data_IF_976052062493
#
_entry.id   IF_976052062493
#
_cell.length_a   1.000
_cell.length_b   1.000
_cell.length_c   1.000
_cell.angle_alpha   90.00
_cell.angle_beta   90.00
_cell.angle_gamma   90.00
#
_symmetry.space_group_name_H-M   'P 1'
#
loop_
_entity.id
_entity.type
_entity.pdbx_description
1 polymer ?
#
# COMPACT_ATOMS: atom_id res chain seq x y z
N UNK A 1 27.36 9.31 -37.94
CA UNK A 1 26.31 9.68 -36.95
C UNK A 1 24.80 8.67 -37.38
N UNK A 2 25.20 7.06 -36.96
CA UNK A 2 24.51 5.82 -36.52
C UNK A 2 23.08 6.40 -35.54
N UNK A 3 21.84 6.42 -35.91
CA UNK A 3 20.82 6.00 -35.05
C UNK A 3 20.55 4.30 -34.99
N UNK A 4 20.58 4.10 -33.72
CA UNK A 4 20.37 2.99 -33.03
C UNK A 4 18.42 3.02 -33.23
N UNK A 5 18.42 1.78 -33.50
CA UNK A 5 16.67 1.20 -33.64
C UNK A 5 16.59 0.63 -32.56
N UNK A 6 15.85 1.15 -31.28
CA UNK A 6 15.34 0.77 -30.12
C UNK A 6 13.93 -0.32 -30.22
N UNK A 7 14.78 -1.35 -30.62
CA UNK A 7 13.70 -2.53 -30.35
C UNK A 7 12.79 -2.82 -29.12
N UNK A 8 11.44 -2.11 -28.89
CA UNK A 8 10.89 -2.46 -28.09
C UNK A 8 10.47 -4.12 -27.21
N UNK A 9 10.65 -4.69 -26.77
CA UNK A 9 10.21 -6.52 -26.50
C UNK A 9 9.24 -6.16 -25.29
N UNK A 10 7.87 -6.70 -25.89
CA UNK A 10 6.78 -7.37 -24.59
C UNK A 10 6.53 -8.40 -24.43
N UNK A 11 6.56 -9.08 -23.22
CA UNK A 11 6.37 -10.60 -22.80
C UNK A 11 5.22 -10.57 -22.26
N UNK A 12 4.24 -11.30 -22.69
CA UNK A 12 2.23 -11.27 -22.10
C UNK A 12 2.81 -12.89 -22.10
N UNK A 13 2.14 -13.68 -20.67
CA UNK A 13 1.86 -14.91 -20.42
C UNK A 13 0.47 -14.99 -20.28
N UNK A 14 -0.35 -15.62 -20.63
CA UNK A 14 -1.64 -15.97 -20.18
C UNK A 14 -1.61 -17.31 -19.88
N UNK A 15 -2.81 -17.64 -18.32
CA UNK A 15 -2.78 -19.18 -18.23
C UNK A 15 -4.24 -19.29 -19.18
N UNK A 16 -4.40 -20.05 -19.59
CA UNK A 16 -5.31 -20.64 -20.82
C UNK A 16 -6.03 -21.87 -20.10
N UNK A 17 -6.09 -22.87 -19.22
CA UNK A 17 -6.99 -23.45 -18.65
C UNK A 17 -6.18 -23.87 -17.42
N UNK A 18 -7.39 -24.22 -16.53
CA UNK A 18 -7.46 -25.19 -14.77
C UNK A 18 -8.20 -26.08 -14.93
N UNK A 19 -7.16 -27.10 -14.98
CA UNK A 19 -8.02 -29.08 -15.11
C UNK A 19 -7.95 -29.47 -14.08
N UNK A 20 -8.16 -29.72 -13.27
CA UNK A 20 -8.27 -30.73 -11.81
C UNK A 20 -8.51 -32.06 -12.51
N UNK A 21 -8.14 -33.16 -12.72
CA UNK A 21 -8.11 -34.55 -12.98
C UNK A 21 -7.39 -35.13 -11.57
N UNK A 22 -8.40 -35.22 -10.83
CA UNK A 22 -8.10 -36.34 -9.38
C UNK A 22 -6.64 -35.49 -8.20
N UNK A 23 -6.81 -36.13 -7.22
CA UNK A 23 -6.08 -36.01 -6.39
C UNK A 23 -4.75 -35.86 -5.90
N UNK A 24 -4.00 -35.96 -7.32
CA UNK A 24 -2.48 -36.17 -7.02
C UNK A 24 -1.74 -35.45 -8.16
N UNK A 25 -2.41 -34.73 -8.94
CA UNK A 25 -1.53 -34.01 -9.89
C UNK A 25 -2.59 -32.81 -10.63
N UNK A 26 -2.06 -31.63 -10.41
CA UNK A 26 -2.35 -30.59 -11.28
C UNK A 26 -1.37 -29.98 -12.13
N UNK A 27 -1.93 -30.16 -13.53
CA UNK A 27 -1.24 -29.37 -14.47
C UNK A 27 -1.68 -27.61 -14.93
N UNK A 28 -0.86 -27.04 -15.19
CA UNK A 28 -0.61 -25.62 -15.34
C UNK A 28 -0.21 -25.50 -16.83
N UNK A 29 -1.43 -24.98 -17.94
CA UNK A 29 -0.60 -24.59 -19.11
C UNK A 29 -0.24 -23.52 -19.15
N UNK A 30 0.88 -22.34 -19.35
CA UNK A 30 0.96 -20.99 -19.15
C UNK A 30 1.33 -21.01 -21.14
N UNK A 31 0.99 -20.24 -21.68
CA UNK A 31 1.20 -19.67 -23.14
C UNK A 31 1.77 -18.67 -23.11
N UNK A 32 3.06 -18.16 -23.40
CA UNK A 32 3.76 -16.79 -23.32
C UNK A 32 3.77 -16.71 -25.23
N UNK A 33 3.41 -15.67 -25.08
CA UNK A 33 3.43 -15.10 -26.45
C UNK A 33 4.28 -13.75 -26.19
N UNK A 34 5.46 -13.85 -27.43
CA UNK A 34 6.32 -13.11 -27.76
C UNK A 34 6.30 -11.67 -28.83
N UNK A 35 6.43 -10.25 -28.77
CA UNK A 35 5.57 -9.60 -29.29
C UNK A 35 7.29 -8.82 -30.27
N UNK A 36 7.61 -8.63 -31.36
CA UNK A 36 8.18 -8.11 -32.18
C UNK A 36 7.30 -7.08 -32.66
N UNK A 37 7.94 -5.91 -32.64
CA UNK A 37 7.77 -4.49 -33.28
C UNK A 37 9.09 -3.68 -33.68
N UNK A 38 9.27 -4.20 -35.20
CA UNK A 38 10.58 -3.12 -35.57
C UNK A 38 9.48 -2.27 -36.29
N UNK A 39 10.13 -0.94 -35.33
CA UNK A 39 9.08 0.65 -36.18
C UNK A 39 10.70 0.76 -37.52
N UNK A 40 10.39 1.06 -38.72
CA UNK A 40 11.63 1.56 -39.44
C UNK A 40 10.83 2.80 -39.94
N UNK A 41 11.98 3.84 -39.60
CA UNK A 41 11.54 5.30 -39.68
C UNK A 41 11.77 5.32 -41.65
N UNK A 42 10.79 5.39 -42.27
CA UNK A 42 10.51 5.48 -43.68
C UNK A 42 10.95 7.18 -43.55
N UNK A 43 12.30 7.40 -44.32
CA UNK A 43 12.57 8.82 -44.73
C UNK A 43 11.29 9.27 -45.91
N UNK A 44 10.77 10.32 -46.01
CA UNK A 44 10.39 10.93 -47.02
C UNK A 44 10.53 10.92 -48.30
N UNK A 45 11.16 10.67 -49.06
CA UNK A 45 10.84 11.41 -50.44
C UNK A 45 10.97 10.00 -51.53
N UNK A 46 9.96 10.36 -52.07
CA UNK A 46 9.42 9.96 -53.49
C UNK A 46 9.48 8.61 -53.63
N UNK A 47 7.84 8.41 -54.28
CA UNK A 47 7.34 7.22 -55.13
C UNK A 47 6.19 7.19 -55.34
N UNK A 48 5.68 6.65 -56.20
CA UNK A 48 4.34 7.02 -56.43
C UNK A 48 3.06 5.59 -56.10
N UNK A 49 1.75 6.10 -56.02
CA UNK A 49 0.70 5.15 -56.09
C UNK A 49 0.87 3.77 -56.45
N UNK A 50 0.36 2.58 -55.04
CA UNK A 50 -0.03 1.71 -55.52
C UNK A 50 1.11 0.29 -54.62
N UNK A 51 1.00 0.65 -53.96
CA UNK A 51 1.67 -1.47 -53.06
C UNK A 51 0.67 -1.61 -51.74
N UNK A 52 0.30 -2.68 -51.82
CA UNK A 52 -0.05 -3.13 -50.68
C UNK A 52 0.51 -3.79 -49.54
N UNK A 53 -0.31 -3.34 -48.18
CA UNK A 53 0.46 -3.31 -47.39
C UNK A 53 1.10 -5.03 -46.62
N UNK A 54 2.18 -4.95 -45.98
CA UNK A 54 3.00 -5.87 -45.76
C UNK A 54 2.50 -6.46 -45.11
N UNK A 55 2.53 -8.04 -44.99
CA UNK A 55 2.00 -9.01 -44.34
C UNK A 55 3.31 -9.09 -42.28
N UNK A 56 2.65 -9.12 -41.58
CA UNK A 56 3.57 -8.98 -40.19
C UNK A 56 3.17 -10.80 -40.04
N UNK A 57 4.90 -11.14 -40.04
CA UNK A 57 5.08 -12.62 -39.27
C UNK A 57 4.67 -13.03 -38.35
N UNK A 58 3.71 -13.97 -37.72
CA UNK A 58 3.23 -14.21 -36.39
C UNK A 58 4.17 -15.80 -36.09
N UNK A 59 5.25 -15.86 -35.33
CA UNK A 59 5.83 -16.77 -35.14
C UNK A 59 5.67 -17.36 -33.90
N UNK A 60 4.79 -17.78 -33.59
CA UNK A 60 4.14 -18.90 -32.18
C UNK A 60 5.10 -19.76 -31.67
N UNK A 61 5.94 -19.55 -30.47
CA UNK A 61 6.47 -20.16 -29.79
C UNK A 61 6.03 -20.85 -28.41
N UNK A 62 5.36 -22.25 -28.21
CA UNK A 62 4.47 -22.59 -27.19
C UNK A 62 5.62 -23.67 -25.85
N UNK A 63 5.83 -23.34 -24.75
CA UNK A 63 6.44 -23.99 -23.88
C UNK A 63 6.01 -24.59 -22.55
N UNK A 64 5.62 -25.46 -22.42
CA UNK A 64 5.38 -26.14 -21.37
C UNK A 64 5.76 -26.09 -20.29
N UNK A 65 5.35 -25.56 -18.83
CA UNK A 65 6.49 -25.75 -17.86
C UNK A 65 5.37 -27.09 -16.71
N UNK A 66 6.41 -27.74 -16.55
CA UNK A 66 5.66 -28.43 -15.26
C UNK A 66 5.92 -27.67 -14.14
N UNK A 67 5.12 -27.58 -13.31
CA UNK A 67 5.62 -27.43 -11.85
C UNK A 67 4.75 -28.57 -10.70
N UNK A 68 5.45 -29.02 -10.09
CA UNK A 68 5.28 -30.03 -8.99
C UNK A 68 5.28 -29.10 -7.24
N UNK A 69 3.77 -29.18 -7.32
CA UNK A 69 2.99 -28.22 -6.40
C UNK A 69 3.43 -29.55 -4.67
N UNK A 70 3.70 -28.96 -3.62
CA UNK A 70 3.65 -29.56 -2.40
C UNK A 70 2.50 -29.72 -1.80
N UNK A 71 1.86 -30.83 -1.04
CA UNK A 71 0.91 -30.41 -0.54
C UNK A 71 0.02 -29.29 0.46
N UNK A 72 1.29 -28.66 0.57
CA UNK A 72 0.91 -27.37 1.64
C UNK A 72 -0.17 -26.46 0.72
N UNK A 73 0.45 -26.20 -0.48
CA UNK A 73 -0.02 -25.27 -1.13
C UNK A 73 -1.37 -25.42 -1.80
N UNK A 74 -1.85 -26.97 -2.25
CA UNK A 74 -3.13 -27.23 -2.29
C UNK A 74 -4.33 -27.09 -1.73
N UNK A 75 -3.67 -26.85 -0.39
CA UNK A 75 -4.54 -27.02 0.83
C UNK A 75 -5.38 -25.19 0.67
N UNK A 76 -4.02 -24.24 0.62
CA UNK A 76 -4.15 -23.06 0.60
C UNK A 76 -5.35 -22.55 -0.50
N UNK A 77 -4.90 -22.32 -1.70
CA UNK A 77 -5.85 -23.15 -3.43
C UNK A 77 -7.19 -22.91 -3.13
N UNK A 78 -7.59 -24.20 -2.13
CA UNK A 78 -8.97 -24.70 -2.00
C UNK A 78 -9.47 -24.02 -1.22
N UNK A 79 -9.08 -23.35 -0.53
CA UNK A 79 -10.00 -22.56 0.77
C UNK A 79 -10.28 -21.14 -0.03
N UNK A 80 -9.11 -20.51 -1.10
CA UNK A 80 -9.54 -19.48 -1.62
C UNK A 80 -10.43 -19.67 -2.54
N UNK A 81 -10.52 -20.87 -2.97
CA UNK A 81 -11.81 -21.35 -4.16
C UNK A 81 -13.24 -20.94 -3.06
N UNK A 82 -12.95 -21.94 -2.00
CA UNK A 82 -14.46 -22.08 -1.52
C UNK A 82 -14.74 -20.65 -1.05
N UNK A 83 -14.22 -19.63 -0.50
CA UNK A 83 -14.53 -18.16 -0.13
C UNK A 83 -15.15 -17.64 -0.95
N UNK A 84 -14.77 -17.90 -2.36
CA UNK A 84 -14.92 -17.15 -3.95
C UNK A 84 -17.01 -17.74 -4.43
N UNK A 85 -16.62 -18.92 -3.98
CA UNK A 85 -18.37 -19.38 -4.15
C UNK A 85 -19.22 -19.26 -3.52
N UNK A 86 -18.74 -18.56 -2.40
CA UNK A 86 -20.11 -18.67 -1.05
C UNK A 86 -20.12 -16.75 -1.47
N UNK A 87 -19.73 -16.35 -2.37
CA UNK A 87 -19.74 -14.79 -2.31
C UNK A 87 -20.35 -14.64 -3.67
N UNK A 88 -20.62 -15.27 -4.35
CA UNK A 88 -20.75 -15.68 -5.87
C UNK A 88 -22.51 -16.22 -5.64
N UNK A 89 -23.11 -17.24 -4.93
CA UNK A 89 -24.56 -17.57 -4.31
C UNK A 89 -25.47 -16.28 -3.56
N UNK A 90 -24.87 -15.37 -3.09
CA UNK A 90 -25.58 -14.09 -2.92
C UNK A 90 -25.97 -13.40 -3.68
N UNK A 91 -25.98 -13.36 -5.00
CA UNK A 91 -26.19 -12.45 -5.78
C UNK A 91 -27.58 -12.64 -6.59
N UNK A 92 -28.06 -13.44 -6.38
CA UNK A 92 -29.16 -14.42 -7.25
C UNK A 92 -30.39 -14.83 -6.24
N UNK A 93 -31.24 -13.72 -5.98
CA UNK A 93 -32.36 -14.18 -5.46
C UNK A 93 -32.99 -12.58 -5.50
N UNK A 94 -33.68 -11.87 -6.32
CA UNK A 94 -35.29 -11.28 -5.45
C UNK A 94 -36.42 -11.96 -5.90
N UNK A 95 -37.30 -12.19 -4.71
CA UNK A 95 -38.58 -11.45 -5.08
C UNK A 95 -39.02 -10.14 -4.36
N UNK A 96 -39.90 -9.49 -4.57
CA UNK A 96 -41.06 -8.34 -4.53
C UNK A 96 -42.09 -8.42 -2.63
N UNK A 97 -41.95 -7.95 -2.45
CA UNK A 97 -43.26 -7.39 -1.78
C UNK A 97 -43.37 -7.51 -0.18
N UNK A 98 -43.56 -6.41 0.63
CA UNK A 98 -43.73 -6.12 2.13
C UNK A 98 -44.81 -6.69 2.58
N UNK A 99 -45.69 -7.17 3.59
CA UNK A 99 -45.87 -5.76 5.07
C UNK A 99 -45.06 -6.35 6.24
N UNK A 100 -45.41 -5.48 7.33
CA UNK A 100 -44.42 -5.39 8.31
C UNK A 100 -45.69 -5.82 9.39
N UNK A 101 -45.03 -5.73 10.66
CA UNK A 101 -43.98 -6.50 11.73
C UNK A 101 -44.24 -7.27 12.69
N UNK A 102 -44.24 -8.56 13.13
CA UNK A 102 -43.45 -9.09 14.25
C UNK A 102 -42.74 -9.71 14.94
N UNK A 103 -42.95 -8.92 16.34
CA UNK A 103 -41.64 -9.41 17.31
C UNK A 103 -41.51 -11.14 17.11
N UNK A 104 -39.81 -11.68 16.99
CA UNK A 104 -39.61 -12.49 18.09
C UNK A 104 -38.02 -13.00 17.56
N UNK A 105 -37.06 -12.87 18.53
CA UNK A 105 -36.18 -13.44 19.14
C UNK A 105 -34.76 -13.93 18.52
N UNK A 106 -33.97 -13.44 19.27
CA UNK A 106 -32.62 -13.93 19.14
C UNK A 106 -32.71 -15.20 18.74
N UNK A 107 -31.51 -15.23 17.33
CA UNK A 107 -30.78 -16.62 16.76
C UNK A 107 -28.99 -16.00 17.32
N UNK A 108 -28.38 -16.80 17.75
CA UNK A 108 -26.75 -16.99 18.52
C UNK A 108 -25.90 -16.01 17.16
N UNK A 109 -24.91 -15.08 17.22
CA UNK A 109 -24.22 -14.69 16.67
C UNK A 109 -22.94 -15.75 16.28
N UNK A 110 -22.96 -15.56 14.73
CA UNK A 110 -21.72 -16.25 14.10
C UNK A 110 -20.88 -15.56 14.84
N UNK A 111 -19.45 -16.72 14.69
CA UNK A 111 -18.38 -16.57 15.61
C UNK A 111 -17.53 -15.73 14.44
N UNK A 112 -17.43 -14.35 14.26
CA UNK A 112 -16.68 -13.39 13.66
C UNK A 112 -15.59 -13.00 14.80
N UNK A 113 -14.37 -13.43 14.47
CA UNK A 113 -13.52 -13.84 16.09
C UNK A 113 -13.12 -12.53 15.87
N UNK A 114 -13.11 -11.36 16.49
CA UNK A 114 -12.44 -10.22 17.06
C UNK A 114 -11.03 -9.98 16.37
N UNK A 115 -11.04 -8.79 15.58
CA UNK A 115 -9.70 -8.43 15.41
C UNK A 115 -10.41 -6.67 16.78
N UNK A 116 -10.93 -7.05 18.25
CA UNK A 116 -10.73 -6.09 18.58
C UNK A 116 -9.78 -5.04 18.81
N UNK A 117 -10.29 -4.13 18.66
CA UNK A 117 -9.46 -2.45 18.68
C UNK A 117 -8.66 -2.65 19.62
N UNK A 118 -7.01 -3.04 19.52
CA UNK A 118 -5.89 -2.71 20.69
C UNK A 118 -5.84 -1.16 21.44
N UNK A 119 -6.18 -1.12 22.18
CA UNK A 119 -6.50 0.45 23.20
C UNK A 119 -4.73 0.57 22.97
N UNK A 120 -4.55 2.04 22.66
CA UNK A 120 -3.25 1.65 22.31
C UNK A 120 -2.56 2.31 23.53
N UNK A 121 -3.35 2.21 24.76
CA UNK A 121 -2.82 2.11 26.38
C UNK A 121 -2.04 1.24 26.37
N UNK A 122 -3.13 -0.53 26.12
CA UNK A 122 -2.41 -1.55 26.28
C UNK A 122 -1.46 -2.29 25.93
N UNK A 123 -0.98 -1.37 24.72
CA UNK A 123 0.18 -1.57 23.42
C UNK A 123 1.73 -0.65 24.45
N UNK A 124 1.03 0.43 24.88
CA UNK A 124 2.46 1.03 25.44
C UNK A 124 2.54 0.21 26.77
N UNK A 125 1.88 -0.14 27.79
CA UNK A 125 2.10 -1.02 28.86
C UNK A 125 3.04 -2.53 28.91
N UNK A 126 2.70 -3.07 27.71
CA UNK A 126 2.75 -4.01 26.91
C UNK A 126 4.29 -4.10 26.52
N UNK A 127 4.27 -2.85 25.95
CA UNK A 127 6.07 -2.85 25.46
C UNK A 127 7.00 -2.43 26.66
N UNK A 128 6.74 -2.09 28.13
CA UNK A 128 7.22 -1.88 29.19
C UNK A 128 7.39 -3.26 29.73
N UNK A 129 7.05 -4.58 29.56
CA UNK A 129 7.13 -5.50 29.86
C UNK A 129 8.86 -6.55 29.00
N UNK A 130 8.75 -5.59 27.47
CA UNK A 130 9.69 -5.86 26.66
C UNK A 130 11.36 -5.11 27.12
N UNK A 131 10.84 -3.80 27.02
CA UNK A 131 12.13 -2.91 27.11
C UNK A 131 13.29 -3.41 28.56
N UNK A 132 12.52 -4.20 29.34
CA UNK A 132 13.23 -4.48 30.96
C UNK A 132 14.06 -5.40 30.90
N UNK A 133 14.41 -6.66 29.10
CA UNK A 133 14.87 -6.88 28.86
C UNK A 133 16.19 -7.05 28.29
N UNK A 134 17.14 -7.04 29.08
CA UNK A 134 18.88 -6.69 28.76
C UNK A 134 19.52 -7.87 28.13
N UNK A 135 18.68 -9.22 27.81
CA UNK A 135 19.40 -10.20 26.71
C UNK A 135 18.54 -10.65 25.35
N UNK A 136 18.19 -9.70 24.84
CA UNK A 136 17.48 -10.20 23.69
C UNK A 136 18.63 -11.34 22.36
N UNK A 137 17.88 -12.50 22.72
CA UNK A 137 17.92 -13.24 21.42
C UNK A 137 17.00 -14.21 20.90
N UNK A 138 16.99 -15.00 19.63
CA UNK A 138 15.93 -15.78 19.36
C UNK A 138 14.84 -16.18 20.07
N UNK A 139 15.98 -17.15 21.19
CA UNK A 139 14.75 -17.83 22.27
C UNK A 139 14.60 -17.10 23.18
N UNK A 140 14.41 -15.94 23.15
CA UNK A 140 13.86 -15.16 24.36
C UNK A 140 12.71 -14.14 23.17
N UNK A 141 12.82 -14.02 21.94
CA UNK A 141 12.09 -13.95 21.26
C UNK A 141 10.66 -14.76 21.45
N UNK A 142 11.51 -16.49 21.07
CA UNK A 142 10.26 -17.18 20.87
C UNK A 142 9.44 -17.31 22.55
N UNK A 143 9.72 -17.72 23.59
CA UNK A 143 9.29 -17.07 24.84
C UNK A 143 8.65 -16.55 25.20
N UNK A 144 8.36 -15.42 24.65
CA UNK A 144 7.74 -13.92 24.48
C UNK A 144 6.56 -13.91 23.50
N UNK A 145 6.78 -14.76 22.19
CA UNK A 145 6.40 -14.40 21.05
C UNK A 145 4.57 -14.25 21.50
N UNK A 146 3.83 -13.47 20.49
CA UNK A 146 2.40 -13.78 20.71
C UNK A 146 2.12 -12.62 19.18
N UNK A 147 1.06 -12.81 18.73
CA UNK A 147 0.82 -12.21 17.29
C UNK A 147 0.44 -10.63 17.63
N UNK A 148 -0.32 -10.67 18.60
CA UNK A 148 -0.80 -8.89 19.55
C UNK A 148 -0.21 -8.80 20.01
N UNK A 149 1.33 -9.14 20.14
CA UNK A 149 2.43 -8.18 21.23
C UNK A 149 3.42 -7.73 20.43
N UNK A 150 3.36 -8.38 18.67
CA UNK A 150 4.33 -8.02 17.59
C UNK A 150 4.83 -6.45 17.47
N UNK A 151 3.71 -5.90 17.80
CA UNK A 151 4.25 -4.50 17.19
C UNK A 151 5.45 -3.85 18.69
N UNK A 152 5.04 -4.48 19.91
CA UNK A 152 5.53 -3.81 21.22
C UNK A 152 6.93 -4.78 21.23
N UNK A 153 6.91 -5.68 20.73
CA UNK A 153 8.56 -6.74 20.40
C UNK A 153 9.06 -6.11 19.73
N UNK A 154 8.98 -5.93 18.44
CA UNK A 154 9.51 -5.06 17.24
C UNK A 154 9.87 -3.62 17.77
N UNK A 155 9.28 -2.95 18.44
CA UNK A 155 9.69 -1.43 18.93
C UNK A 155 10.94 -1.89 20.32
N UNK A 156 10.77 -2.41 21.16
CA UNK A 156 11.78 -3.57 22.05
C UNK A 156 12.84 -3.36 21.64
N UNK A 157 13.01 -4.21 20.38
CA UNK A 157 14.30 -4.74 19.63
C UNK A 157 14.67 -3.97 18.87
N UNK A 158 13.91 -2.76 18.30
CA UNK A 158 14.57 -1.40 17.56
C UNK A 158 15.08 -0.47 18.67
N UNK A 159 14.95 -0.93 20.09
CA UNK A 159 16.10 -0.21 20.97
C UNK A 159 17.20 -0.62 20.94
N UNK A 160 17.26 -1.72 20.27
CA UNK A 160 19.08 -2.37 20.73
C UNK A 160 19.86 -1.60 20.37
N UNK A 161 19.84 -0.92 19.27
CA UNK A 161 20.82 -0.03 18.33
C UNK A 161 20.99 0.89 19.60
N UNK A 162 22.41 1.01 20.03
CA UNK A 162 22.86 1.59 20.18
C UNK A 162 24.12 3.07 20.12
N UNK A 163 24.06 2.80 18.41
CA UNK A 163 24.86 3.66 17.88
C UNK A 163 26.24 3.27 17.74
N UNK A 164 26.28 1.74 17.64
CA UNK A 164 27.22 0.68 17.32
C UNK A 164 27.04 -0.09 16.33
N UNK A 165 28.62 -0.20 15.50
CA UNK A 165 27.99 -1.57 14.43
C UNK A 165 27.70 -2.86 15.02
N UNK A 166 27.98 -3.76 16.21
CA UNK A 166 27.67 -4.67 16.86
C UNK A 166 26.18 -4.26 17.31
N UNK A 167 25.71 -3.40 17.90
CA UNK A 167 24.30 -3.78 18.36
C UNK A 167 23.35 -3.27 17.15
N UNK A 168 23.85 -2.49 16.16
CA UNK A 168 23.14 -2.43 15.13
C UNK A 168 22.91 -4.16 14.33
N UNK A 169 23.90 -4.82 13.64
CA UNK A 169 23.97 -6.03 13.63
C UNK A 169 22.86 -7.07 13.93
N UNK A 170 23.02 -7.14 15.50
CA UNK A 170 21.91 -7.27 16.59
C UNK A 170 20.93 -6.81 16.62
N UNK A 171 20.50 -5.81 16.59
CA UNK A 171 18.94 -5.18 16.02
C UNK A 171 18.21 -6.26 14.44
N UNK A 172 18.95 -5.71 13.76
CA UNK A 172 18.46 -6.21 12.46
C UNK A 172 18.51 -7.36 12.43
N UNK A 173 19.36 -8.65 12.77
CA UNK A 173 18.77 -9.89 12.95
C UNK A 173 18.13 -10.27 13.87
N UNK A 174 17.39 -9.49 15.02
CA UNK A 174 16.43 -10.20 15.68
C UNK A 174 15.36 -9.46 15.31
N UNK A 175 15.13 -8.29 14.71
CA UNK A 175 14.27 -7.69 13.31
C UNK A 175 13.47 -8.57 12.34
N UNK A 176 14.68 -9.02 11.56
CA UNK A 176 14.47 -9.99 10.70
C UNK A 176 13.86 -11.51 11.09
N UNK A 177 14.40 -11.97 11.92
CA UNK A 177 14.16 -13.10 12.88
C UNK A 177 12.59 -12.93 13.06
N UNK A 178 12.62 -12.31 14.19
CA UNK A 178 10.43 -11.57 14.68
C UNK A 178 9.70 -11.39 13.17
N UNK A 179 10.34 -10.89 11.87
CA UNK A 179 9.02 -10.64 11.37
C UNK A 179 9.30 -12.12 10.28
N UNK A 180 9.56 -12.64 10.25
CA UNK A 180 9.83 -14.37 9.67
C UNK A 180 8.93 -15.42 10.75
N UNK A 181 9.26 -14.79 12.64
CA UNK A 181 8.40 -15.57 13.20
C UNK A 181 7.16 -15.25 13.13
N UNK A 182 6.81 -13.91 12.50
CA UNK A 182 5.47 -13.67 12.52
C UNK A 182 4.44 -13.89 11.19
N UNK A 183 4.94 -13.54 10.16
CA UNK A 183 4.93 -14.40 8.90
C UNK A 183 4.66 -15.82 8.92
N UNK A 184 5.66 -16.90 9.72
CA UNK A 184 5.47 -18.23 9.68
C UNK A 184 4.17 -18.84 10.49
N UNK A 185 3.75 -17.39 11.46
CA UNK A 185 2.48 -18.32 11.95
C UNK A 185 1.35 -17.69 11.53
N UNK A 186 1.18 -16.87 10.73
CA UNK A 186 0.31 -16.17 9.69
C UNK A 186 -0.12 -15.47 10.47
N UNK A 187 0.24 -14.40 11.24
CA UNK A 187 -0.94 -13.42 12.14
C UNK A 187 -0.56 -12.54 11.26
N UNK A 188 -2.17 -11.59 11.68
CA UNK A 188 -2.11 -10.48 10.70
C UNK A 188 -2.25 -8.87 11.66
N UNK A 189 -1.73 -8.44 11.00
CA UNK A 189 -1.28 -7.24 12.31
C UNK A 189 -0.98 -5.30 12.17
N UNK A 190 -2.04 -4.64 11.58
CA UNK A 190 -1.63 -3.82 10.18
C UNK A 190 -0.71 -2.84 10.64
N UNK A 191 -0.60 -2.33 12.22
CA UNK A 191 0.16 -1.77 13.09
C UNK A 191 1.78 -2.44 12.86
N UNK A 192 1.91 -3.69 13.32
CA UNK A 192 3.14 -3.96 12.90
C UNK A 192 4.14 -3.88 11.78
N UNK A 193 3.26 -4.24 10.82
CA UNK A 193 3.15 -4.17 9.42
C UNK A 193 3.99 -2.56 8.90
N UNK A 194 2.57 -2.01 9.59
CA UNK A 194 3.59 0.06 9.25
C UNK A 194 4.86 0.03 9.88
N UNK A 195 4.72 -0.57 11.50
CA UNK A 195 6.11 -0.36 11.96
C UNK A 195 7.19 -0.59 11.75
N UNK A 196 6.92 -2.21 10.75
CA UNK A 196 8.04 -2.80 10.53
C UNK A 196 8.98 -2.36 8.78
N UNK A 197 7.97 -1.76 8.69
CA UNK A 197 8.13 -1.08 7.10
C UNK A 197 9.11 0.00 7.65
N UNK A 198 8.99 0.61 8.50
CA UNK A 198 9.69 1.94 9.24
C UNK A 198 10.74 1.34 9.26
N UNK A 199 11.10 0.30 9.86
CA UNK A 199 12.54 -0.22 10.69
C UNK A 199 13.17 -0.75 9.54
N UNK A 200 12.27 -1.59 8.48
CA UNK A 200 13.75 -1.69 7.38
C UNK A 200 13.53 -0.66 6.78
N UNK A 201 13.25 0.15 6.16
CA UNK A 201 13.50 1.52 5.92
C UNK A 201 14.71 2.14 6.42
N UNK A 202 14.86 2.23 7.58
CA UNK A 202 16.08 2.92 7.96
C UNK A 202 17.12 1.87 8.28
N UNK A 203 16.91 0.86 8.68
CA UNK A 203 17.87 -0.53 8.29
C UNK A 203 18.51 -0.28 7.13
N UNK A 204 17.99 -0.09 6.15
CA UNK A 204 18.77 0.19 4.77
C UNK A 204 19.28 1.46 4.45
N UNK A 205 18.56 2.84 5.55
CA UNK A 205 19.49 3.82 5.23
C UNK A 205 20.88 3.99 6.42
N UNK A 206 20.55 3.36 7.61
CA UNK A 206 21.78 3.46 8.18
C UNK A 206 23.04 3.16 7.44
N UNK A 207 24.27 4.14 8.52
CA UNK A 207 25.36 3.97 8.15
C UNK A 207 26.34 2.88 8.19
N UNK A 208 25.34 1.71 9.17
CA UNK A 208 26.19 0.76 8.99
C UNK A 208 25.64 -0.24 8.15
N UNK A 209 24.77 -0.57 7.56
CA UNK A 209 23.72 -1.35 6.65
C UNK A 209 25.37 -2.05 5.90
N UNK A 210 26.50 -1.49 5.13
CA UNK A 210 27.47 -2.51 4.77
C UNK A 210 28.09 -3.18 5.32
N UNK A 211 27.92 -3.24 6.99
CA UNK A 211 28.61 -4.44 7.92
C UNK A 211 27.51 -5.49 8.00
N UNK A 212 26.37 -5.33 7.35
CA UNK A 212 25.49 -6.65 7.30
C UNK A 212 25.65 -8.14 6.59
N UNK A 213 25.46 -8.62 6.90
CA UNK A 213 25.79 -9.84 5.92
C UNK A 213 24.91 -10.14 5.04
N UNK A 214 25.18 -10.85 3.57
CA UNK A 214 24.54 -11.09 2.43
C UNK A 214 23.16 -11.06 2.40
N UNK A 215 23.17 -12.73 3.57
CA UNK A 215 21.88 -13.05 3.98
C UNK A 215 20.98 -11.82 4.73
N UNK A 216 21.40 -11.47 5.25
CA UNK A 216 20.33 -10.49 6.03
C UNK A 216 19.77 -9.13 5.15
N UNK A 217 20.93 -8.92 4.42
CA UNK A 217 20.41 -8.12 2.96
C UNK A 217 19.39 -8.48 2.17
N UNK A 218 19.93 -10.07 1.66
CA UNK A 218 18.70 -10.81 0.47
C UNK A 218 17.52 -10.64 1.98
N UNK A 219 17.35 -11.51 2.89
CA UNK A 219 15.73 -11.51 3.47
C UNK A 219 14.98 -9.74 3.83
N UNK A 220 15.99 -8.93 3.77
CA UNK A 220 15.52 -7.55 4.40
C UNK A 220 14.51 -7.21 2.87
N UNK A 221 15.30 -7.68 1.84
CA UNK A 221 14.44 -7.28 0.52
C UNK A 221 13.53 -8.30 0.07
N UNK A 222 13.39 -9.62 0.73
CA UNK A 222 12.42 -10.57 0.22
C UNK A 222 11.24 -10.22 1.28
N UNK A 223 11.76 -10.00 2.84
CA UNK A 223 10.67 -9.85 3.76
C UNK A 223 9.80 -8.32 3.39
N UNK A 224 10.36 -6.82 2.49
CA UNK A 224 9.76 -5.85 2.02
C UNK A 224 9.16 -6.21 0.88
N UNK A 225 8.95 -7.12 0.07
CA UNK A 225 7.89 -7.27 -1.15
C UNK A 225 6.79 -8.61 -0.31
N UNK A 226 6.79 -8.76 1.20
CA UNK A 226 5.68 -9.21 1.80
C UNK A 226 4.70 -8.70 2.29
N UNK A 227 5.47 -6.90 2.17
CA UNK A 227 4.53 -5.95 2.86
C UNK A 227 3.00 -5.94 2.21
N UNK A 228 2.13 -5.21 3.22
CA UNK A 228 1.03 -4.42 1.88
C UNK A 228 1.55 -3.30 0.71
N UNK A 229 1.31 -3.78 -0.36
CA UNK A 229 1.27 -2.53 -1.32
C UNK A 229 1.80 -1.58 -1.20
N UNK A 230 1.04 -0.64 -0.39
CA UNK A 230 0.96 1.01 -0.43
C UNK A 230 2.16 1.20 1.03
N UNK A 231 2.70 0.39 1.13
CA UNK A 231 3.70 0.78 2.33
C UNK A 231 4.99 0.48 1.33
N UNK A 232 5.08 -0.10 0.42
CA UNK A 232 6.40 -0.12 -0.47
C UNK A 232 6.26 1.16 -1.05
N UNK A 233 5.32 1.66 -1.50
CA UNK A 233 5.12 3.39 -2.30
C UNK A 233 5.03 4.53 -1.05
N UNK A 234 5.14 4.38 0.39
CA UNK A 234 4.85 5.73 1.16
C UNK A 234 6.60 5.53 1.73
N UNK A 235 7.21 4.02 1.57
CA UNK A 235 8.16 4.23 2.63
C UNK A 235 9.36 4.04 1.81
N UNK A 236 9.39 3.85 0.82
CA UNK A 236 10.79 2.98 -0.34
C UNK A 236 10.72 3.59 -1.75
N UNK A 237 9.23 4.30 -1.84
CA UNK A 237 9.58 5.06 -3.42
C UNK A 237 9.48 6.15 -3.57
N UNK A 238 10.19 7.34 -4.69
CA UNK A 238 11.18 8.28 -4.14
C UNK A 238 9.28 9.42 -4.30
N UNK A 239 8.79 9.03 -5.19
CA UNK A 239 7.18 9.11 -5.62
C UNK A 239 5.93 8.10 -5.50
N UNK A 240 4.64 8.76 -5.58
CA UNK A 240 3.47 7.77 -5.61
C UNK A 240 2.49 8.71 -5.56
N UNK A 241 1.51 7.96 -6.52
CA UNK A 241 -0.04 8.69 -6.28
C UNK A 241 -0.85 8.00 -5.25
N UNK A 242 -1.40 8.77 -4.64
CA UNK A 242 -2.77 8.48 -3.62
C UNK A 242 -4.54 8.04 -4.77
N UNK A 243 -4.64 6.96 -4.66
CA UNK A 243 -5.84 6.32 -5.23
C UNK A 243 -6.89 6.51 -4.05
N UNK A 244 -7.87 7.38 -4.28
CA UNK A 244 -9.31 6.71 -3.39
C UNK A 244 -9.96 5.48 -3.47
N UNK A 245 -9.80 4.49 -2.48
CA UNK A 245 -10.70 3.37 -2.25
C UNK A 245 -12.60 3.32 -3.17
N UNK A 246 -12.55 4.75 -2.79
CA UNK A 246 -14.54 4.53 -2.68
C UNK A 246 -14.45 5.05 -4.56
N UNK A 247 -13.83 6.13 -5.06
CA UNK A 247 -13.57 6.50 -6.15
C UNK A 247 -12.96 6.03 -7.77
N UNK A 248 -11.76 5.50 -6.78
CA UNK A 248 -10.94 4.68 -7.90
C UNK A 248 -10.46 6.02 -8.47
N UNK A 249 -9.79 7.24 -7.87
CA UNK A 249 -9.79 8.07 -8.44
C UNK A 249 -8.13 8.96 -8.07
N UNK A 250 -7.53 9.44 -8.58
CA UNK A 250 -6.00 9.96 -8.13
C UNK A 250 -6.43 11.19 -7.20
N UNK A 251 -5.53 11.85 -6.41
CA UNK A 251 -5.63 12.50 -5.42
C UNK A 251 -4.40 13.79 -6.17
N UNK A 252 -4.84 14.86 -6.41
CA UNK A 252 -3.88 15.95 -7.52
C UNK A 252 -4.07 17.03 -6.44
N UNK A 253 -2.73 17.96 -6.50
CA UNK A 253 -2.50 19.05 -6.23
C UNK A 253 -3.00 20.06 -7.36
N UNK A 254 -3.67 21.07 -7.61
CA UNK A 254 -4.59 21.98 -8.43
C UNK A 254 -3.31 22.82 -8.65
N UNK A 255 -3.36 23.59 -10.03
CA UNK A 255 -2.82 24.75 -9.83
C UNK A 255 -4.07 25.82 -10.25
N UNK A 256 -4.93 25.50 -9.38
CA UNK A 256 -6.16 26.17 -8.78
C UNK A 256 -5.82 26.52 -7.52
N UNK A 257 -5.94 27.96 -7.53
CA UNK A 257 -5.55 28.90 -6.31
C UNK A 257 -6.62 28.81 -5.36
N UNK A 258 -6.94 29.02 -3.92
CA UNK A 258 -7.85 29.15 -3.48
C UNK A 258 -7.68 30.65 -3.15
N UNK A 259 -6.92 31.01 -2.76
CA UNK A 259 -6.03 32.39 -2.82
C UNK A 259 -4.21 32.70 -2.90
N UNK A 260 -3.63 33.45 -2.63
CA UNK A 260 -2.14 33.94 -3.02
C UNK A 260 -0.95 33.27 -2.38
N UNK A 261 -1.83 31.98 -1.38
CA UNK A 261 -0.93 31.26 -0.59
C UNK A 261 -0.87 30.16 -0.85
N UNK A 262 -2.58 29.55 -1.42
CA UNK A 262 -2.87 28.11 -1.21
C UNK A 262 -3.52 27.50 -2.70
N UNK A 263 -3.73 26.38 -2.89
CA UNK A 263 -4.37 25.88 -4.29
C UNK A 263 -5.11 24.51 -3.59
N UNK A 264 -6.37 24.37 -3.89
CA UNK A 264 -7.25 23.27 -4.22
C UNK A 264 -6.39 21.97 -4.28
N UNK A 265 -6.58 21.02 -3.71
CA UNK A 265 -6.28 19.86 -3.53
C UNK A 265 -7.63 19.03 -4.14
N UNK A 266 -7.83 18.28 -5.00
CA UNK A 266 -8.99 17.55 -5.79
C UNK A 266 -8.61 16.03 -5.50
N UNK A 267 -9.55 15.39 -6.26
CA UNK A 267 -9.73 13.82 -6.46
C UNK A 267 -10.20 14.14 -8.09
N UNK A 268 -9.73 13.79 -9.02
CA UNK A 268 -10.15 13.73 -10.50
C UNK A 268 -10.72 12.52 -11.00
N UNK A 269 -12.08 12.93 -11.80
CA UNK A 269 -12.71 11.73 -12.26
C UNK A 269 -12.09 11.14 -13.59
N UNK A 270 -11.23 11.94 -14.66
CA UNK A 270 -10.67 11.83 -15.67
C UNK A 270 -9.23 11.60 -15.79
N UNK A 271 -8.96 10.27 -15.88
CA UNK A 271 -7.63 9.85 -15.88
C UNK A 271 -6.29 10.08 -16.70
N UNK A 272 -7.04 10.64 -18.26
CA UNK A 272 -5.86 11.34 -19.15
C UNK A 272 -5.39 12.25 -19.06
N UNK A 273 -5.90 13.51 -17.93
CA UNK A 273 -5.27 14.32 -18.02
C UNK A 273 -4.73 14.77 -16.53
N UNK A 274 -3.40 15.15 -16.37
CA UNK A 274 -2.69 15.96 -15.32
C UNK A 274 -1.78 14.87 -14.81
N UNK A 275 -1.36 13.80 -15.69
CA UNK A 275 -0.16 12.65 -15.18
C UNK A 275 0.73 13.26 -14.42
N UNK A 276 1.80 14.36 -14.79
CA UNK A 276 2.75 15.17 -14.29
C UNK A 276 2.33 15.72 -12.40
N UNK A 277 1.18 15.85 -12.23
CA UNK A 277 0.81 16.67 -11.43
C UNK A 277 0.11 15.97 -9.65
N UNK A 278 0.18 14.26 -10.09
CA UNK A 278 -0.48 13.53 -9.21
C UNK A 278 0.68 12.63 -8.28
N UNK A 279 1.95 13.04 -8.65
CA UNK A 279 2.92 12.24 -8.01
C UNK A 279 3.14 13.06 -6.45
N UNK A 280 2.97 12.28 -5.37
CA UNK A 280 3.56 13.15 -4.10
C UNK A 280 4.74 12.42 -3.99
N UNK A 281 5.42 12.85 -2.87
CA UNK A 281 7.05 12.85 -2.13
C UNK A 281 6.34 12.64 -0.66
N UNK A 282 6.69 11.67 0.02
CA UNK A 282 6.15 11.80 1.49
C UNK A 282 7.97 12.54 2.24
N UNK A 283 7.71 12.62 3.16
CA UNK A 283 9.12 13.21 4.09
C UNK A 283 8.00 12.32 5.94
N UNK A 284 9.41 11.19 6.21
CA UNK A 284 8.46 10.95 7.58
C UNK A 284 10.03 11.02 8.83
N UNK A 285 9.26 11.81 10.00
CA UNK A 285 9.22 12.02 10.98
C UNK A 285 9.52 11.29 11.94
N UNK A 286 10.30 10.91 12.58
CA UNK A 286 10.26 9.88 13.81
C UNK A 286 10.03 10.50 15.04
N UNK A 287 8.77 10.79 15.92
CA UNK A 287 7.99 11.43 16.84
C UNK A 287 8.05 10.33 18.21
N UNK A 288 8.55 8.80 18.22
CA UNK A 288 8.39 7.77 18.73
C UNK A 288 8.84 8.31 20.40
N UNK A 289 8.00 8.15 21.64
CA UNK A 289 8.16 8.19 22.92
C UNK A 289 9.26 6.87 22.99
N UNK A 290 9.39 6.92 24.24
CA UNK A 290 9.86 5.61 24.97
C UNK A 290 8.95 4.42 25.03
N UNK A 291 8.11 4.59 24.67
CA UNK A 291 6.73 2.81 24.58
C UNK A 291 6.36 2.65 23.51
N UNK A 292 6.25 3.64 22.66
CA UNK A 292 5.81 2.88 21.09
C UNK A 292 6.26 3.69 20.04
N UNK A 293 6.15 3.51 18.54
CA UNK A 293 6.46 3.79 17.46
C UNK A 293 5.61 4.77 17.11
N UNK A 294 5.64 6.34 16.73
CA UNK A 294 4.71 7.16 16.41
C UNK A 294 5.67 7.92 14.97
N UNK A 295 4.99 7.95 14.49
CA UNK A 295 5.07 9.03 12.64
C UNK A 295 4.68 9.32 12.30
N UNK A 296 5.27 10.56 11.84
CA UNK A 296 4.47 12.10 11.38
C UNK A 296 4.74 11.49 9.36
N UNK A 297 4.01 11.94 9.19
CA UNK A 297 4.09 12.43 7.83
C UNK A 297 3.68 13.87 6.84
N UNK A 298 4.87 14.09 6.35
CA UNK A 298 4.98 14.82 5.25
C UNK A 298 4.29 15.20 3.85
N UNK A 299 3.34 15.16 3.57
CA UNK A 299 2.86 14.99 2.03
C UNK A 299 3.15 16.39 1.19
N UNK A 300 4.10 16.04 0.46
CA UNK A 300 4.55 17.20 -0.52
C UNK A 300 4.62 17.06 -2.05
N UNK A 301 3.43 17.94 -2.61
CA UNK A 301 3.68 17.62 -4.51
C UNK A 301 4.70 17.72 -4.85
N UNK A 302 5.23 16.87 -5.72
CA UNK A 302 6.18 16.28 -6.29
C UNK A 302 6.86 17.49 -7.38
N UNK A 303 5.83 17.91 -7.88
CA UNK A 303 6.59 19.26 -9.61
C UNK A 303 6.90 20.31 -8.26
N UNK A 304 5.42 21.26 -7.92
CA UNK A 304 5.36 22.19 -7.20
C UNK A 304 5.82 22.45 -5.76
N UNK A 305 6.30 21.59 -5.59
CA UNK A 305 6.51 21.23 -3.59
C UNK A 305 6.15 21.82 -2.36
N UNK A 306 4.34 22.19 -3.06
CA UNK A 306 3.67 22.60 -2.19
C UNK A 306 3.50 21.22 -1.25
N UNK A 307 2.77 21.59 0.51
CA UNK A 307 2.45 20.58 1.20
C UNK A 307 1.27 21.35 1.35
N UNK A 308 0.72 19.02 1.83
CA UNK A 308 -0.67 19.19 2.11
C UNK A 308 -0.99 19.49 3.18
N UNK A 309 -1.99 19.78 3.52
CA UNK A 309 -2.67 19.93 4.86
C UNK A 309 -3.94 20.31 5.15
N UNK A 310 -4.39 20.19 6.41
CA UNK A 310 -5.73 20.79 6.20
C UNK A 310 -5.76 22.16 6.61
N UNK A 311 -6.72 22.70 6.15
CA UNK A 311 -6.74 24.15 6.17
C UNK A 311 -8.00 24.13 7.12
N UNK A 312 -8.03 25.22 7.99
CA UNK A 312 -8.63 25.22 9.22
C UNK A 312 -9.97 26.11 9.39
N UNK A 313 -9.29 27.23 8.62
CA UNK A 313 -10.16 28.44 7.98
C UNK A 313 -11.34 28.00 7.51
N UNK A 314 -12.55 28.57 7.08
CA UNK A 314 -13.85 28.05 6.43
C UNK A 314 -13.72 29.23 5.00
N UNK A 315 -13.56 28.45 3.77
CA UNK A 315 -13.84 29.40 2.10
C UNK A 315 -14.68 28.85 1.68
N UNK A 316 -15.79 30.21 1.39
CA UNK A 316 -17.02 30.30 0.25
C UNK A 316 -18.20 28.61 1.24
N UNK A 317 -17.80 29.54 2.54
CA UNK A 317 -18.39 28.45 3.38
C UNK A 317 -18.51 27.01 3.41
N UNK A 318 -17.22 26.66 3.14
CA UNK A 318 -16.64 24.78 2.97
C UNK A 318 -15.20 25.25 3.89
N UNK A 319 -15.38 24.28 5.14
CA UNK A 319 -14.23 24.46 6.38
C UNK A 319 -13.69 23.14 6.34
N UNK A 320 -12.37 22.88 6.86
CA UNK A 320 -11.95 21.59 6.83
C UNK A 320 -11.53 21.28 5.28
N UNK A 321 -10.96 22.25 4.57
CA UNK A 321 -10.24 21.87 3.39
C UNK A 321 -9.08 21.17 3.18
N UNK A 322 -8.60 20.27 2.62
CA UNK A 322 -7.54 19.62 2.53
C UNK A 322 -7.00 20.54 1.26
N UNK A 323 -5.55 21.60 1.62
CA UNK A 323 -4.99 22.33 0.86
C UNK A 323 -3.79 22.50 0.19
N UNK A 324 -2.81 22.81 -0.44
CA UNK A 324 -1.56 22.63 -0.61
C UNK A 324 -1.04 24.23 -0.65
N UNK A 325 0.16 24.34 0.39
CA UNK A 325 0.84 25.37 0.81
C UNK A 325 1.75 25.81 -0.30
N UNK A 326 1.55 26.94 -0.84
CA UNK A 326 2.63 27.60 -1.70
C UNK A 326 4.23 27.98 -1.48
N UNK A 327 4.43 28.53 0.02
CA UNK A 327 5.51 28.90 0.21
C UNK A 327 6.22 27.41 1.01
N UNK A 328 7.48 27.26 0.01
CA UNK A 328 8.74 26.60 0.72
C UNK A 328 9.26 27.15 1.76
N UNK A 329 8.75 28.84 2.22
CA UNK A 329 9.79 29.37 3.90
C UNK A 329 8.92 29.38 4.57
N UNK A 330 7.52 29.20 4.72
CA UNK A 330 6.84 29.15 5.90
C UNK A 330 5.95 28.35 5.88
N UNK A 331 5.90 26.78 5.84
CA UNK A 331 5.16 25.24 6.27
C UNK A 331 4.01 25.68 7.43
N UNK A 332 3.15 25.41 6.87
CA UNK A 332 1.93 25.15 7.81
C UNK A 332 2.58 24.39 8.92
N UNK A 333 2.03 25.36 10.26
CA UNK A 333 2.67 24.54 11.53
C UNK A 333 1.49 23.03 11.70
N UNK A 334 1.05 22.71 10.79
CA UNK A 334 -0.07 21.74 10.70
C UNK A 334 0.31 21.03 9.46
N UNK A 335 1.30 21.05 9.19
CA UNK A 335 1.66 19.60 7.95
C UNK A 335 1.53 18.75 7.72
N UNK A 336 2.01 17.91 9.07
CA UNK A 336 1.90 16.83 9.58
C UNK A 336 1.04 16.24 9.46
N UNK A 337 0.69 14.99 8.88
CA UNK A 337 -0.07 13.73 9.33
C UNK A 337 0.22 12.64 10.01
N UNK A 338 -0.60 12.56 10.63
CA UNK A 338 -0.66 10.97 11.39
C UNK A 338 -1.22 9.49 9.97
N UNK A 339 -0.49 8.66 10.20
CA UNK A 339 -0.96 7.55 9.19
C UNK A 339 -1.01 6.47 9.64
N UNK A 340 -1.93 5.65 9.38
CA UNK A 340 -2.62 4.51 9.67
C UNK A 340 -2.80 3.46 8.16
N UNK A 341 -2.44 1.75 8.59
CA UNK A 341 -2.60 0.96 7.33
C UNK A 341 -3.31 0.12 8.12
N UNK A 342 -4.47 0.59 6.81
CA UNK A 342 -5.86 -0.81 7.32
C UNK A 342 -5.87 -1.69 6.16
N UNK A 343 -5.55 -3.11 5.92
CA UNK A 343 -4.69 -4.15 5.03
C UNK A 343 -4.39 -3.67 4.14
N UNK A 344 -4.14 -2.93 3.22
CA UNK A 344 -3.47 -2.51 2.50
C UNK A 344 -3.72 -0.99 1.50
N UNK A 345 -4.28 0.02 2.80
CA UNK A 345 -5.17 1.07 2.75
C UNK A 345 -4.88 1.96 3.89
N UNK A 346 -3.97 3.02 2.89
CA UNK A 346 -3.35 4.01 4.11
C UNK A 346 -4.70 5.25 4.48
N UNK A 347 -4.78 5.52 5.38
CA UNK A 347 -5.68 6.40 6.47
C UNK A 347 -5.17 7.87 7.13
N UNK A 348 -5.10 8.89 6.37
CA UNK A 348 -4.21 9.93 6.91
C UNK A 348 -5.25 10.48 7.98
N UNK A 349 -4.64 11.45 9.15
CA UNK A 349 -5.08 11.67 10.05
C UNK A 349 -4.41 13.21 10.52
N UNK A 350 -5.41 14.27 10.57
CA UNK A 350 -4.72 15.35 10.88
C UNK A 350 -5.61 16.64 12.39
N UNK A 351 -5.51 16.96 13.31
CA UNK A 351 -6.22 17.85 14.19
C UNK A 351 -7.45 16.85 14.28
N UNK A 352 -7.47 15.21 14.51
CA UNK A 352 -8.95 13.98 14.97
C UNK A 352 -9.65 14.31 13.57
N UNK A 353 -9.56 14.99 12.39
CA UNK A 353 -10.15 14.31 11.26
C UNK A 353 -9.42 13.82 10.08
N UNK A 354 -9.95 12.61 9.25
CA UNK A 354 -9.39 12.23 8.45
C UNK A 354 -9.99 12.37 7.31
N UNK A 355 -8.68 12.33 6.10
CA UNK A 355 -8.50 13.04 4.62
C UNK A 355 -9.77 12.08 3.92
N UNK A 356 -10.59 12.97 3.16
CA UNK A 356 -11.82 11.69 2.83
C UNK A 356 -11.82 12.56 1.05
N UNK A 357 -12.38 12.09 0.48
CA UNK A 357 -13.13 12.23 -0.74
C UNK A 357 -14.65 12.49 -0.91
N UNK A 358 -14.35 13.70 -1.30
CA UNK A 358 -16.10 13.92 -0.87
C UNK A 358 -17.04 13.53 -1.98
N UNK A 359 -18.11 13.63 -1.55
CA UNK A 359 -19.21 13.19 -2.53
C UNK A 359 -19.89 14.23 -3.39
N UNK A 360 -19.45 15.70 -2.98
CA UNK A 360 -19.61 16.82 -3.38
C UNK A 360 -18.37 17.20 -4.55
N UNK A 361 -18.84 18.24 -5.69
CA UNK A 361 -17.89 17.98 -6.70
C UNK A 361 -17.64 19.77 -6.58
N UNK A 362 -16.64 19.98 -7.06
CA UNK A 362 -15.79 21.05 -7.87
C UNK A 362 -16.66 21.82 -9.25
N UNK A 363 -16.62 20.67 -10.10
CA UNK A 363 -16.87 20.80 -11.19
C UNK A 363 -17.02 19.20 -11.79
N UNK A 364 -17.56 18.97 -13.01
CA UNK A 364 -17.89 17.88 -13.65
C UNK A 364 -16.34 17.04 -13.80
N UNK A 365 -15.52 17.34 -13.37
CA UNK A 365 -14.34 16.59 -13.59
C UNK A 365 -13.31 16.39 -12.09
N UNK A 366 -13.60 17.38 -10.78
CA UNK A 366 -13.01 17.67 -10.06
C UNK A 366 -13.84 17.19 -9.04
N UNK A 367 -13.63 16.38 -7.87
CA UNK A 367 -14.26 15.92 -5.96
C UNK A 367 -13.07 16.57 -5.30
N UNK A 368 -14.32 17.22 -4.76
CA UNK A 368 -13.22 17.83 -2.97
C UNK A 368 -12.51 16.71 -2.36
N UNK A 369 -11.33 17.35 -1.86
CA UNK A 369 -10.96 16.53 -0.33
C UNK A 369 -11.06 17.20 0.88
N UNK A 370 -11.67 17.18 1.62
CA UNK A 370 -12.07 17.59 2.93
C UNK A 370 -11.55 16.67 4.10
N UNK A 371 -11.25 17.27 5.27
CA UNK A 371 -11.23 16.72 6.58
C UNK A 371 -12.53 16.22 6.99
N UNK A 372 -13.11 14.99 7.17
CA UNK A 372 -13.60 14.96 8.18
C UNK A 372 -13.72 14.20 9.73
N UNK A 373 -14.72 14.87 10.37
CA UNK A 373 -14.72 14.17 11.99
C UNK A 373 -15.58 12.70 11.79
N UNK A 374 -14.96 12.43 13.18
CA UNK A 374 -14.81 11.88 14.88
C UNK A 374 -15.25 11.40 15.53
N UNK A 375 -15.66 10.20 14.66
CA UNK A 375 -15.93 8.98 15.43
C UNK A 375 -15.75 7.89 14.77
N UNK A 376 -14.37 7.31 14.17
CA UNK A 376 -14.08 5.99 14.15
C UNK A 376 -12.37 6.13 13.40
N UNK A 377 -12.18 5.04 13.43
CA UNK A 377 -10.38 5.04 12.72
C UNK A 377 -10.30 5.05 11.44
N UNK A 378 -11.37 5.41 10.43
CA UNK A 378 -11.77 5.24 9.02
C UNK A 378 -11.72 3.90 8.48
N UNK A 379 -11.40 3.20 9.09
CA UNK A 379 -11.68 1.52 8.67
C UNK A 379 -13.07 1.41 8.21
N UNK A 380 -14.19 1.42 8.32
CA UNK A 380 -15.27 1.66 7.43
C UNK A 380 -16.00 2.40 6.66
N UNK A 381 -14.99 3.35 6.31
CA UNK A 381 -14.71 4.96 5.43
C UNK A 381 -14.30 4.51 4.13
N UNK A 382 -14.69 3.93 2.94
CA UNK A 382 -13.78 3.92 1.72
C UNK A 382 -13.67 4.80 0.46
N UNK A 383 -14.28 6.07 1.46
CA UNK A 383 -13.72 7.56 0.68
C UNK A 383 -12.68 8.08 1.76
N UNK A 384 -12.56 7.58 2.27
CA UNK A 384 -11.02 7.78 3.44
C UNK A 384 -10.09 7.45 3.35
N UNK A 385 -10.29 6.42 2.47
CA UNK A 385 -9.12 5.22 2.91
C UNK A 385 -8.30 5.59 1.22
N UNK A 386 -7.16 5.22 1.16
CA UNK A 386 -6.20 5.54 0.07
C UNK A 386 -4.87 4.64 -0.69
N UNK A 387 -5.24 4.17 -1.46
CA UNK A 387 -3.77 2.97 -1.88
C UNK A 387 -2.89 4.11 -2.28
N UNK A 388 -1.50 3.76 -1.43
CA UNK A 388 -0.51 4.57 -2.24
C UNK A 388 0.00 3.06 -3.65
N UNK A 389 0.16 3.88 -4.46
CA UNK A 389 0.96 3.24 -6.02
C UNK A 389 1.00 3.98 -6.83
N UNK A 390 2.08 3.30 -8.11
CA UNK A 390 2.41 3.90 -8.72
C UNK A 390 1.69 4.96 -9.91
N UNK A 391 2.16 6.21 -10.46
CA UNK A 391 1.33 6.87 -11.18
C UNK A 391 1.41 6.87 -12.61
N UNK A 392 0.31 6.58 -13.21
CA UNK A 392 -0.30 6.39 -14.02
C UNK A 392 0.09 7.40 -15.42
#
# INVERSE_FOLDING_TARGET
RSAGAEASQFNYCRINNFYLRTLESTRITITCYRYFSAINAIDKRELPQGVAPINTSRRTFSQTVQVQMSKRMLSKVNAAILILTVIFYQAAAAPQDAPSPVDTVDAPASPEGRASDIDESDIEERALNFLNVNNWNEQAIDSRYNGADATALAYALNRIYTGTAASYKKMVKLQLYLFQKFDDAGDVNDKYYFNVAYYFLNIRKNKYYNSLTNEQKRKLNEYKSYLPPSLDFIFFQPNFCLMNRKYLQHMYAADRAIDGQRDYIFVFTNNNNNVNKRPWTTQVTDVSNDRQTKLKFTLKHNQSKRVAYLERNSYNGQSNMVAAWHSSFQQPNNADWTVELYQNQLIFKQNGRLICASDSMYNNNRRYVFGQGGHGNGNNAPECQWYAKECP
#
